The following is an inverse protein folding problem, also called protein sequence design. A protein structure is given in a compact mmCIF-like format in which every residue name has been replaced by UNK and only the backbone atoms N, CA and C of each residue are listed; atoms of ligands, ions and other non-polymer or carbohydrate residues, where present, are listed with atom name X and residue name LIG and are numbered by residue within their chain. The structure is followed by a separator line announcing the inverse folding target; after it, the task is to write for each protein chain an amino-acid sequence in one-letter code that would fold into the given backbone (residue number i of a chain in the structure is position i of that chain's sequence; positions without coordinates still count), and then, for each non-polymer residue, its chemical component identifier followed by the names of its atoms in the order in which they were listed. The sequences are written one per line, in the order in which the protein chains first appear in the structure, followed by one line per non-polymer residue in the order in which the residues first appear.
data_IF_331335239143
#
_entry.id   IF_331335239143
#
_cell.length_a   1.000
_cell.length_b   1.000
_cell.length_c   1.000
_cell.angle_alpha   90.00
_cell.angle_beta   90.00
_cell.angle_gamma   90.00
#
_symmetry.space_group_name_H-M   'P 1'
#
loop_
_entity.id
_entity.type
_entity.pdbx_description
1 polymer ?
#
# COMPACT_ATOMS: atom_id res chain seq x y z
N UNK A 1 -0.09 4.66 16.64
CA UNK A 1 -1.07 4.06 17.04
C UNK A 1 -0.57 2.66 16.42
N UNK A 2 -0.77 1.35 17.40
CA UNK A 2 0.12 -0.06 17.59
C UNK A 2 -0.30 -0.48 16.49
N UNK A 3 -1.02 -0.21 15.68
CA UNK A 3 -1.53 -1.42 14.52
C UNK A 3 -1.08 -1.00 12.87
N UNK A 4 -0.55 0.63 13.11
CA UNK A 4 0.04 1.17 12.33
C UNK A 4 1.35 1.11 11.83
N UNK A 5 2.18 1.08 13.49
CA UNK A 5 3.44 0.36 13.85
C UNK A 5 3.68 -0.96 13.45
N UNK A 6 2.87 -1.75 13.63
CA UNK A 6 2.74 -3.20 13.24
C UNK A 6 2.74 -3.32 11.34
N UNK A 7 1.77 -2.26 11.24
CA UNK A 7 1.69 -2.49 9.63
C UNK A 7 3.08 -2.28 9.00
N UNK A 8 3.60 -1.01 9.64
CA UNK A 8 4.93 -0.52 9.41
C UNK A 8 6.31 -1.54 9.24
N UNK A 9 6.21 -2.12 10.47
CA UNK A 9 6.90 -2.80 10.52
C UNK A 9 6.72 -4.10 9.73
N UNK A 10 5.68 -5.18 9.36
CA UNK A 10 5.31 -5.55 8.64
C UNK A 10 6.10 -4.99 6.61
N UNK A 11 5.72 -3.77 6.45
CA UNK A 11 5.97 -3.15 5.17
C UNK A 11 7.30 -3.32 4.61
N UNK A 12 8.26 -2.84 5.51
CA UNK A 12 9.51 -2.91 5.70
C UNK A 12 10.06 -3.87 5.64
N UNK A 13 9.74 -5.17 5.93
CA UNK A 13 9.92 -6.45 4.98
C UNK A 13 9.68 -7.19 3.86
N UNK A 14 8.67 -6.18 3.39
CA UNK A 14 8.06 -6.65 2.03
C UNK A 14 9.30 -5.97 0.76
N UNK A 15 9.25 -6.48 -0.17
CA UNK A 15 9.98 -5.95 -1.29
C UNK A 15 9.10 -4.86 -2.73
N UNK A 16 8.86 -3.86 -1.41
CA UNK A 16 8.09 -2.61 -2.24
C UNK A 16 8.77 -1.87 -3.43
N UNK A 17 8.14 -1.54 -4.20
CA UNK A 17 8.58 -0.75 -5.17
C UNK A 17 8.53 0.98 -4.46
N UNK A 18 9.76 1.85 -4.58
CA UNK A 18 9.52 3.05 -3.87
C UNK A 18 8.75 3.80 -4.71
N UNK A 19 8.83 3.60 -6.06
CA UNK A 19 7.37 4.66 -6.70
C UNK A 19 5.76 4.15 -6.25
N UNK A 20 5.99 3.58 -5.57
CA UNK A 20 4.92 2.86 -5.05
C UNK A 20 4.15 4.19 -3.97
N UNK A 21 4.69 4.49 -3.55
CA UNK A 21 4.75 5.76 -2.53
C UNK A 21 3.95 5.59 -0.77
N UNK A 22 4.12 3.98 -0.81
CA UNK A 22 3.92 3.80 0.88
C UNK A 22 4.92 3.83 1.72
N UNK A 23 6.00 4.71 1.74
CA UNK A 23 6.62 5.53 3.07
C UNK A 23 5.70 6.72 3.34
N UNK A 24 5.50 7.60 1.94
CA UNK A 24 4.81 8.74 2.08
C UNK A 24 3.48 8.63 2.66
N UNK A 25 2.19 7.37 2.22
CA UNK A 25 1.17 6.82 3.21
C UNK A 25 1.23 6.86 4.43
N UNK A 26 2.50 6.01 4.76
CA UNK A 26 2.51 5.72 6.51
C UNK A 26 3.01 7.12 7.24
N UNK A 27 3.58 7.83 6.24
CA UNK A 27 3.78 9.33 7.03
C UNK A 27 2.73 10.34 7.15
N UNK A 28 1.89 9.94 6.23
CA UNK A 28 0.62 10.63 6.11
C UNK A 28 -0.62 10.19 7.41
N UNK A 29 -0.50 8.90 7.37
CA UNK A 29 -1.53 8.47 8.16
C UNK A 29 -0.65 9.04 9.48
N UNK A 30 0.84 8.65 10.11
CA UNK A 30 1.20 9.18 11.38
C UNK A 30 0.66 10.97 11.92
N UNK A 31 0.72 11.54 10.50
CA UNK A 31 0.19 13.21 10.47
C UNK A 31 -1.16 12.92 11.24
N UNK A 32 -2.23 12.55 9.80
CA UNK A 32 -3.73 12.03 10.45
C UNK A 32 -3.92 12.06 11.43
N UNK A 33 -3.28 11.09 12.26
CA UNK A 33 -3.65 10.36 13.53
C UNK A 33 -4.82 9.48 13.50
N UNK A 34 -5.12 8.81 14.64
CA UNK A 34 -6.71 7.93 15.05
C UNK A 34 -8.13 8.86 13.82
N UNK A 35 -8.31 7.60 13.44
CA UNK A 35 -9.60 8.00 12.71
C UNK A 35 -9.95 7.31 11.88
N UNK A 36 -11.87 7.06 11.55
CA UNK A 36 -12.40 6.01 10.82
C UNK A 36 -12.31 5.59 9.58
N UNK A 37 -11.45 6.55 8.95
CA UNK A 37 -10.80 6.57 7.77
C UNK A 37 -9.13 6.12 7.78
N UNK A 38 -8.18 6.37 8.96
CA UNK A 38 -6.74 6.20 9.36
C UNK A 38 -7.04 5.11 9.56
N UNK A 39 -7.69 4.37 10.06
CA UNK A 39 -7.84 2.90 10.86
C UNK A 39 -9.09 1.81 9.66
N UNK A 40 -9.46 2.26 8.89
CA UNK A 40 -9.95 1.75 7.82
C UNK A 40 -8.55 1.43 6.47
N UNK A 41 -8.11 2.17 6.46
CA UNK A 41 -6.57 2.02 5.30
C UNK A 41 -5.65 1.32 5.56
N UNK A 42 -5.37 1.47 7.37
CA UNK A 42 -4.69 0.85 7.76
C UNK A 42 -4.95 -0.79 8.44
N UNK A 43 -6.18 -0.78 8.31
CA UNK A 43 -6.52 -2.35 8.95
C UNK A 43 -6.93 -2.93 7.73
N UNK A 44 -7.27 -2.63 6.79
CA UNK A 44 -7.57 -2.93 5.53
C UNK A 44 -7.02 -2.97 4.42
N UNK A 45 -7.14 -1.58 3.75
CA UNK A 45 -7.42 -1.04 2.27
C UNK A 45 -5.91 -1.16 2.10
N UNK A 46 -4.62 -0.42 2.77
CA UNK A 46 -3.20 -1.00 2.45
C UNK A 46 -3.00 -2.52 2.51
N UNK A 47 -3.18 -3.11 3.57
CA UNK A 47 -2.67 -4.42 3.44
C UNK A 47 -3.68 -5.41 1.94
N UNK A 48 -4.41 -4.84 1.60
CA UNK A 48 -5.04 -5.65 0.83
C UNK A 48 -4.43 -5.58 -0.71
N UNK A 49 -4.14 -4.37 -0.40
CA UNK A 49 -3.40 -3.23 -2.12
C UNK A 49 -2.12 -4.21 -2.48
N UNK A 50 -0.98 -4.22 -1.11
CA UNK A 50 0.30 -5.06 -0.92
C UNK A 50 -0.17 -6.09 -1.39
N UNK A 51 -0.89 -7.23 -0.92
CA UNK A 51 -1.46 -8.40 -1.21
C UNK A 51 -1.77 -8.50 -2.36
N UNK A 52 -2.27 -7.64 -3.08
CA UNK A 52 -2.40 -7.90 -4.78
C UNK A 52 -1.39 -7.02 -5.57
N UNK A 53 -0.68 -6.45 -4.92
CA UNK A 53 1.01 -6.19 -5.73
C UNK A 53 1.86 -7.71 -5.63
N UNK A 54 1.89 -8.08 -4.07
CA UNK A 54 2.61 -9.16 -4.14
C UNK A 54 2.27 -10.59 -5.11
N UNK A 55 0.99 -10.47 -5.09
CA UNK A 55 0.18 -11.65 -6.59
C UNK A 55 0.77 -11.65 -7.60
N UNK A 56 0.25 -10.28 -7.94
CA UNK A 56 0.48 -9.63 -9.07
C UNK A 56 2.61 -10.42 -9.78
N UNK A 57 3.15 -9.47 -8.72
CA UNK A 57 4.57 -9.93 -8.74
C UNK A 57 4.50 -11.47 -9.07
N UNK A 58 4.04 -12.76 -8.15
CA UNK A 58 4.29 -14.07 -7.90
C UNK A 58 4.10 -14.51 -9.85
N UNK A 59 3.18 -13.85 -10.02
CA UNK A 59 2.29 -14.45 -11.67
C UNK A 59 2.93 -13.42 -12.80
N UNK A 60 3.95 -12.87 -12.40
CA UNK A 60 4.47 -11.50 -13.76
C UNK A 60 5.31 -12.95 -14.45
N UNK A 61 5.89 -13.58 -14.21
CA UNK A 61 6.75 -14.25 -15.17
C UNK A 61 5.65 -15.40 -16.70
N UNK A 62 4.35 -15.40 -15.97
CA UNK A 62 3.65 -15.71 -16.82
C UNK A 62 2.32 -14.85 -17.22
N UNK A 63 2.54 -13.43 -17.23
CA UNK A 63 2.20 -12.37 -17.49
C UNK A 63 2.14 -11.95 -19.19
N UNK A 64 1.06 -12.03 -19.73
CA UNK A 64 0.80 -11.75 -21.18
C UNK A 64 1.57 -10.00 -21.74
N UNK A 65 1.88 -8.97 -22.62
CA UNK A 65 2.40 -8.29 -22.85
C UNK A 65 1.80 -7.09 -22.32
N UNK A 66 0.52 -7.62 -22.32
CA UNK A 66 -0.62 -6.13 -22.19
C UNK A 66 -0.90 -6.58 -20.48
N UNK A 67 -0.05 -7.21 -19.72
CA UNK A 67 -0.26 -7.47 -18.16
C UNK A 67 -0.05 -5.96 -17.63
N UNK A 68 -0.80 -5.42 -16.50
CA UNK A 68 -0.73 -4.21 -15.85
C UNK A 68 0.62 -4.11 -15.50
N UNK A 69 1.19 -3.15 -15.15
CA UNK A 69 2.49 -2.73 -14.49
C UNK A 69 2.15 -3.05 -12.82
N UNK A 70 2.40 -4.20 -12.00
CA UNK A 70 2.25 -4.08 -10.46
C UNK A 70 2.75 -2.91 -9.97
N UNK A 71 3.72 -2.40 -10.19
CA UNK A 71 4.15 -1.06 -8.90
C UNK A 71 3.21 -0.05 -9.55
N UNK A 72 2.73 0.32 -10.88
CA UNK A 72 2.17 1.10 -11.01
C UNK A 72 0.34 1.08 -10.68
N UNK A 73 -0.03 -0.29 -10.42
CA UNK A 73 -1.27 -0.90 -9.77
C UNK A 73 -1.16 0.15 -8.23
N UNK A 74 -0.08 -0.84 -7.32
CA UNK A 74 0.01 -0.27 -6.09
C UNK A 74 0.36 1.17 -6.10
N UNK A 75 0.96 2.11 -6.33
CA UNK A 75 1.30 3.32 -6.91
C UNK A 75 0.10 4.55 -7.18
N UNK A 76 -1.21 3.79 -7.63
CA UNK A 76 -2.67 4.06 -7.82
C UNK A 76 -3.63 3.89 -7.04
N UNK A 77 -3.36 2.80 -6.31
CA UNK A 77 -4.40 2.50 -4.91
C UNK A 77 -3.44 3.52 -3.57
N UNK A 78 -2.15 3.56 -3.64
CA UNK A 78 -1.60 4.33 -2.66
C UNK A 78 -2.02 6.40 -2.51
N UNK A 79 -1.77 6.15 -3.80
CA UNK A 79 -2.21 7.75 -4.22
C UNK A 79 -4.26 7.70 -3.55
N UNK A 80 -4.42 6.96 -4.30
CA UNK A 80 -5.61 7.07 -3.74
C UNK A 80 -6.38 7.08 -2.19
N UNK A 81 -5.52 6.27 -1.58
CA UNK A 81 -5.35 6.31 -0.23
C UNK A 81 -5.01 7.21 0.40
N UNK A 82 -3.75 8.41 -0.16
CA UNK A 82 -3.58 9.31 0.13
C UNK A 82 -4.34 10.47 0.01
N UNK A 83 -5.27 10.82 -1.18
CA UNK A 83 -6.41 11.59 -0.98
C UNK A 83 -7.39 11.64 -0.12
N UNK A 84 -7.75 10.27 0.71
CA UNK A 84 -8.48 9.89 1.43
C UNK A 84 -8.66 10.80 2.73
N UNK A 85 -7.27 10.81 3.20
CA UNK A 85 -6.72 11.38 4.22
C UNK A 85 -6.43 13.33 4.25
N UNK A 86 -6.76 13.57 3.20
CA UNK A 86 -6.91 15.21 2.98
C UNK A 86 -8.31 15.82 3.43
#
# INVERSE_FOLDING_TARGET
DPELEVLAGYLGTVPLPASAGVDALLAALRECGPGPVADGIVRHRLPVAVDGYLRARTWLPWAGPDAPDPAAELGREVKQLCSELA
#
